data_IF_373021744523
#
_entry.id   IF_373021744523
#
_cell.length_a   1.000
_cell.length_b   1.000
_cell.length_c   1.000
_cell.angle_alpha   90.00
_cell.angle_beta   90.00
_cell.angle_gamma   90.00
#
_symmetry.space_group_name_H-M   'P 1'
#
loop_
_entity.id
_entity.type
_entity.pdbx_description
1 polymer ?
#
# COMPACT_ATOMS: atom_id res chain seq x y z
N UNK A 1 -55.79 9.84 -22.39
CA UNK A 1 -55.89 11.34 -22.20
C UNK A 1 -54.56 12.13 -21.75
N UNK A 2 -54.04 12.13 -22.65
CA UNK A 2 -53.87 13.52 -23.48
C UNK A 2 -52.74 15.00 -22.17
N UNK A 3 -51.69 15.26 -22.55
CA UNK A 3 -50.81 15.50 -24.09
C UNK A 3 -49.42 15.86 -23.79
N UNK A 4 -48.51 15.53 -24.45
CA UNK A 4 -47.13 16.00 -24.84
C UNK A 4 -46.57 17.22 -24.30
N UNK A 5 -44.90 16.96 -24.35
CA UNK A 5 -44.49 18.24 -24.35
C UNK A 5 -42.95 17.55 -25.13
N UNK A 6 -42.99 18.32 -26.48
CA UNK A 6 -41.57 17.54 -27.46
C UNK A 6 -40.82 19.38 -27.33
N UNK A 7 -39.71 18.89 -26.89
CA UNK A 7 -38.61 19.91 -27.37
C UNK A 7 -37.85 18.78 -28.46
N UNK A 8 -37.60 19.25 -29.74
CA UNK A 8 -37.16 19.30 -30.52
C UNK A 8 -36.55 20.26 -31.29
N UNK A 9 -34.92 21.02 -31.33
CA UNK A 9 -33.96 21.70 -31.70
C UNK A 9 -33.01 20.87 -32.61
N UNK A 10 -33.11 20.87 -33.82
CA UNK A 10 -31.85 20.36 -34.73
C UNK A 10 -31.73 21.67 -35.08
N UNK A 11 -30.27 21.67 -36.17
CA UNK A 11 -29.52 22.41 -36.02
C UNK A 11 -29.17 24.01 -37.16
N UNK A 12 -28.68 25.11 -37.26
CA UNK A 12 -28.31 25.65 -38.45
C UNK A 12 -26.86 26.62 -38.21
N UNK A 13 -26.31 26.16 -39.05
CA UNK A 13 -25.49 27.63 -39.58
C UNK A 13 -23.55 26.62 -39.01
N UNK A 14 -22.73 26.01 -39.93
CA UNK A 14 -22.58 26.76 -41.68
C UNK A 14 -21.49 27.75 -41.32
N UNK A 15 -20.17 27.57 -41.47
CA UNK A 15 -19.10 28.08 -41.12
C UNK A 15 -17.56 27.02 -42.26
N UNK A 16 -17.29 27.52 -43.03
CA UNK A 16 -16.58 26.95 -43.84
C UNK A 16 -15.00 27.34 -43.92
N UNK A 17 -14.17 26.91 -43.96
CA UNK A 17 -12.59 27.35 -43.70
C UNK A 17 -11.38 26.37 -43.34
N UNK A 18 -11.21 26.29 -44.86
CA UNK A 18 -9.19 26.15 -44.88
C UNK A 18 -8.76 25.02 -44.63
N UNK A 19 -8.24 24.02 -45.59
CA UNK A 19 -7.37 23.04 -45.73
C UNK A 19 -5.86 23.76 -45.06
N UNK A 20 -5.87 22.58 -44.13
CA UNK A 20 -3.92 22.22 -44.06
C UNK A 20 -3.29 21.19 -44.45
N UNK A 21 -2.65 20.47 -45.49
CA UNK A 21 -2.23 19.90 -45.84
C UNK A 21 -0.94 19.41 -45.15
N UNK A 22 -0.85 18.36 -43.93
CA UNK A 22 0.06 18.27 -43.30
C UNK A 22 0.69 16.83 -43.22
N UNK A 23 0.64 16.53 -44.40
CA UNK A 23 1.54 15.23 -44.17
C UNK A 23 2.92 14.68 -43.50
N UNK A 24 2.65 14.68 -42.42
CA UNK A 24 3.74 14.41 -41.60
C UNK A 24 4.08 12.94 -41.74
N UNK A 25 5.24 12.27 -42.71
CA UNK A 25 5.54 10.74 -43.08
C UNK A 25 6.28 10.36 -42.08
N UNK A 26 4.90 9.50 -40.95
CA UNK A 26 6.10 8.59 -40.38
C UNK A 26 6.48 7.55 -40.63
N UNK A 27 7.73 7.66 -41.00
CA UNK A 27 8.49 6.07 -41.66
C UNK A 27 8.75 5.15 -40.46
N UNK A 28 7.61 4.74 -40.63
CA UNK A 28 7.06 3.06 -39.45
C UNK A 28 7.27 1.99 -39.86
N UNK A 29 8.15 1.64 -40.11
CA UNK A 29 8.12 0.40 -40.45
C UNK A 29 7.03 -0.86 -41.16
N UNK A 30 6.55 -0.31 -42.34
CA UNK A 30 4.88 -1.55 -42.83
C UNK A 30 5.05 -2.96 -42.90
N UNK A 31 5.72 -2.99 -42.45
CA UNK A 31 5.88 -4.91 -42.23
C UNK A 31 5.08 -5.66 -41.89
N UNK A 32 3.81 -5.00 -40.73
CA UNK A 32 3.12 -5.74 -40.08
C UNK A 32 2.12 -6.65 -41.31
N UNK A 33 2.27 -7.37 -41.33
CA UNK A 33 2.03 -8.63 -42.81
C UNK A 33 0.32 -8.56 -42.36
N UNK A 34 0.22 -8.74 -43.68
CA UNK A 34 -1.19 -8.79 -43.89
C UNK A 34 -1.77 -9.75 -43.10
N UNK A 35 -1.41 -11.07 -42.81
CA UNK A 35 -1.98 -11.76 -41.87
C UNK A 35 -2.47 -11.43 -40.29
N UNK A 36 -1.60 -10.36 -39.77
CA UNK A 36 -1.78 -9.59 -38.58
C UNK A 36 -3.17 -8.95 -38.39
N UNK A 37 -3.44 -8.05 -40.02
CA UNK A 37 -4.72 -7.49 -39.63
C UNK A 37 -5.88 -8.82 -40.26
N UNK A 38 -5.71 -9.31 -40.68
CA UNK A 38 -6.44 -10.62 -40.70
C UNK A 38 -7.22 -11.24 -39.00
N UNK A 39 -6.11 -11.15 -38.66
CA UNK A 39 -6.35 -12.01 -37.15
C UNK A 39 -6.71 -11.05 -36.47
N UNK A 40 -6.12 -10.05 -36.31
CA UNK A 40 -7.12 -8.82 -35.28
C UNK A 40 -8.67 -8.58 -35.97
N UNK A 41 -8.58 -8.26 -36.92
CA UNK A 41 -10.14 -8.63 -37.28
C UNK A 41 -11.16 -9.24 -37.20
N UNK A 42 -10.25 -10.27 -37.44
CA UNK A 42 -11.34 -11.88 -36.96
C UNK A 42 -11.15 -12.07 -35.63
N UNK A 43 -10.77 -11.23 -34.84
CA UNK A 43 -10.52 -11.64 -33.33
C UNK A 43 -11.84 -10.55 -32.90
N UNK A 44 -11.66 -9.31 -33.58
CA UNK A 44 -12.90 -8.38 -33.66
C UNK A 44 -14.35 -8.63 -33.64
N UNK A 45 -14.78 -9.49 -35.01
CA UNK A 45 -15.63 -10.30 -35.10
C UNK A 45 -16.17 -11.29 -34.42
N UNK A 46 -15.39 -12.25 -33.97
CA UNK A 46 -15.53 -13.26 -33.20
C UNK A 46 -16.44 -13.18 -31.52
N UNK A 47 -15.74 -11.82 -31.08
CA UNK A 47 -16.38 -11.78 -29.81
C UNK A 47 -17.89 -12.38 -29.77
N UNK A 48 -18.71 -11.79 -30.92
CA UNK A 48 -19.95 -12.33 -30.33
C UNK A 48 -20.38 -13.88 -30.90
N UNK A 49 -19.25 -14.63 -30.95
CA UNK A 49 -19.51 -16.36 -31.58
C UNK A 49 -18.90 -16.82 -30.57
N UNK A 50 -19.20 -18.54 -30.60
CA UNK A 50 -18.98 -19.35 -30.04
C UNK A 50 -17.34 -19.42 -29.89
N UNK A 51 -16.76 -19.13 -31.14
CA UNK A 51 -15.58 -19.55 -31.40
C UNK A 51 -14.44 -18.25 -31.00
N UNK A 52 -15.24 -17.07 -30.41
CA UNK A 52 -14.92 -16.16 -29.69
C UNK A 52 -14.81 -16.05 -28.11
N UNK A 53 -15.97 -16.65 -27.43
CA UNK A 53 -15.86 -17.73 -26.71
C UNK A 53 -14.84 -18.46 -25.81
N UNK A 54 -14.87 -19.48 -26.89
CA UNK A 54 -13.92 -20.53 -26.83
C UNK A 54 -12.23 -20.07 -26.77
N UNK A 55 -12.05 -18.75 -27.16
CA UNK A 55 -10.38 -18.35 -27.32
C UNK A 55 -10.54 -17.84 -26.08
N UNK A 56 -11.36 -16.97 -25.74
CA UNK A 56 -11.90 -15.85 -23.90
C UNK A 56 -11.01 -17.27 -22.68
N UNK A 57 -11.95 -18.46 -23.02
CA UNK A 57 -11.54 -19.65 -22.22
C UNK A 57 -10.41 -19.85 -21.93
N UNK A 58 -9.45 -20.11 -23.56
CA UNK A 58 -8.63 -20.58 -23.38
C UNK A 58 -7.55 -19.54 -22.95
N UNK A 59 -7.88 -18.69 -22.89
CA UNK A 59 -7.09 -17.17 -22.22
C UNK A 59 -6.62 -17.10 -20.55
N UNK A 60 -8.44 -17.06 -20.79
CA UNK A 60 -8.99 -16.57 -18.99
C UNK A 60 -9.24 -17.99 -18.15
N UNK A 61 -9.55 -18.83 -18.51
CA UNK A 61 -10.13 -19.98 -17.96
C UNK A 61 -11.74 -20.06 -18.25
N UNK A 62 -12.09 -21.42 -17.26
CA UNK A 62 -13.76 -21.26 -17.14
C UNK A 62 -14.35 -20.39 -16.47
N UNK A 63 -12.99 -20.32 -15.17
CA UNK A 63 -13.57 -19.67 -13.76
C UNK A 63 -13.59 -18.09 -14.30
N UNK A 64 -12.60 -17.45 -15.78
CA UNK A 64 -12.35 -16.27 -15.74
C UNK A 64 -13.74 -16.19 -16.67
N UNK A 65 -14.32 -16.85 -17.33
CA UNK A 65 -15.95 -16.54 -18.09
C UNK A 65 -16.66 -16.36 -17.15
N UNK A 66 -16.87 -17.53 -16.17
CA UNK A 66 -17.71 -17.58 -14.94
C UNK A 66 -18.14 -16.09 -14.14
N UNK A 67 -16.84 -15.51 -13.78
CA UNK A 67 -16.62 -14.18 -13.26
C UNK A 67 -17.42 -13.46 -14.55
N UNK A 68 -16.84 -12.99 -15.74
CA UNK A 68 -17.76 -11.70 -16.81
C UNK A 68 -19.32 -12.15 -16.71
N UNK A 69 -20.12 -13.51 -16.75
CA UNK A 69 -21.12 -13.66 -16.54
C UNK A 69 -21.47 -13.41 -15.59
N UNK A 70 -20.97 -13.37 -14.39
CA UNK A 70 -21.69 -12.60 -13.22
C UNK A 70 -21.78 -11.15 -13.14
N UNK A 71 -20.97 -10.65 -13.66
CA UNK A 71 -20.99 -9.31 -13.92
C UNK A 71 -21.86 -8.70 -14.94
N UNK A 72 -21.86 -9.50 -15.80
CA UNK A 72 -22.92 -9.94 -17.02
C UNK A 72 -24.80 -9.70 -16.70
N UNK A 73 -24.63 -10.46 -15.20
CA UNK A 73 -25.70 -10.44 -14.23
C UNK A 73 -26.29 -9.50 -13.44
N UNK A 74 -25.08 -9.22 -13.05
CA UNK A 74 -25.29 -7.76 -12.05
C UNK A 74 -25.40 -6.26 -13.07
N UNK A 75 -24.79 -6.20 -14.49
CA UNK A 75 -25.17 -4.73 -15.00
C UNK A 75 -26.69 -5.27 -15.68
N UNK A 76 -26.93 -6.45 -15.39
CA UNK A 76 -28.53 -6.36 -16.22
C UNK A 76 -29.20 -6.36 -15.33
N UNK A 77 -29.18 -6.37 -14.19
CA UNK A 77 -30.20 -6.27 -13.11
C UNK A 77 -30.03 -4.45 -12.55
N UNK A 78 -29.23 -4.06 -13.09
CA UNK A 78 -28.79 -2.59 -12.66
C UNK A 78 -29.22 -1.63 -13.78
N UNK A 79 -28.64 -1.69 -14.91
CA UNK A 79 -28.72 -1.00 -16.21
C UNK A 79 -30.05 -1.63 -17.11
N UNK A 80 -29.40 -2.19 -18.42
CA UNK A 80 -30.23 -2.67 -19.28
C UNK A 80 -29.68 -4.51 -20.17
N UNK A 81 -30.04 -5.20 -20.33
CA UNK A 81 -29.29 -6.42 -21.00
C UNK A 81 -28.64 -5.78 -21.99
N UNK A 82 -28.77 -5.02 -22.74
CA UNK A 82 -28.07 -4.78 -23.87
C UNK A 82 -26.78 -3.88 -23.38
N UNK A 83 -26.69 -3.28 -22.25
CA UNK A 83 -25.31 -2.46 -21.98
C UNK A 83 -24.62 -3.56 -21.02
N UNK A 84 -25.02 -4.52 -20.46
CA UNK A 84 -24.37 -6.12 -20.24
C UNK A 84 -23.46 -6.40 -21.30
N UNK A 85 -24.32 -7.06 -22.28
CA UNK A 85 -24.06 -7.42 -23.20
C UNK A 85 -22.44 -6.62 -23.87
N UNK A 86 -23.26 -4.82 -24.24
CA UNK A 86 -22.41 -4.60 -24.74
C UNK A 86 -20.90 -4.34 -24.03
N UNK A 87 -20.83 -4.19 -22.86
CA UNK A 87 -19.74 -4.17 -21.69
C UNK A 87 -18.70 -5.82 -22.18
N UNK A 88 -19.80 -6.49 -21.76
CA UNK A 88 -18.92 -8.11 -21.70
C UNK A 88 -17.90 -8.32 -23.53
N UNK A 89 -18.93 -7.81 -24.45
CA UNK A 89 -18.50 -7.77 -25.38
C UNK A 89 -17.04 -6.93 -25.57
N UNK A 90 -17.17 -5.73 -24.89
CA UNK A 90 -16.03 -4.60 -24.99
C UNK A 90 -15.26 -5.34 -24.03
N UNK A 91 -15.03 -6.03 -22.80
CA UNK A 91 -13.88 -6.73 -22.34
C UNK A 91 -13.36 -7.72 -23.04
N UNK A 92 -14.19 -8.46 -23.49
CA UNK A 92 -13.58 -9.60 -24.69
C UNK A 92 -13.16 -9.22 -25.92
N UNK A 93 -13.23 -8.42 -26.30
CA UNK A 93 -12.24 -7.86 -27.32
C UNK A 93 -11.20 -7.16 -27.31
N UNK A 94 -10.58 -6.36 -26.32
CA UNK A 94 -9.67 -5.69 -25.36
C UNK A 94 -8.67 -7.20 -24.27
N UNK A 95 -9.43 -8.44 -23.85
CA UNK A 95 -8.59 -9.43 -24.13
C UNK A 95 -7.89 -10.22 -24.70
N UNK A 96 -8.62 -10.21 -26.22
CA UNK A 96 -8.37 -11.18 -26.97
C UNK A 96 -6.92 -9.92 -28.24
N UNK A 97 -7.41 -8.36 -27.88
CA UNK A 97 -6.33 -7.88 -28.39
C UNK A 97 -5.08 -8.01 -27.65
N UNK A 98 -5.18 -7.50 -26.48
CA UNK A 98 -4.19 -8.23 -25.64
C UNK A 98 -3.18 -9.27 -25.71
N UNK A 99 -3.97 -10.28 -25.56
CA UNK A 99 -3.50 -11.86 -26.14
C UNK A 99 -2.99 -12.23 -27.61
N UNK A 100 -3.49 -11.30 -28.67
CA UNK A 100 -2.55 -11.51 -29.63
C UNK A 100 -1.09 -11.03 -29.61
N UNK A 101 -1.46 -9.27 -28.74
CA UNK A 101 0.01 -8.71 -28.55
C UNK A 101 0.77 -9.79 -27.66
N UNK A 102 0.30 -10.19 -26.76
CA UNK A 102 1.23 -11.01 -26.08
C UNK A 102 2.01 -12.80 -27.16
N UNK A 103 1.11 -13.39 -27.63
CA UNK A 103 1.85 -13.98 -28.53
C UNK A 103 2.78 -13.34 -29.63
N UNK A 104 2.29 -12.13 -30.25
CA UNK A 104 3.17 -11.17 -30.89
C UNK A 104 4.27 -11.20 -30.49
N UNK A 105 4.58 -10.88 -29.25
CA UNK A 105 5.74 -10.30 -28.44
C UNK A 105 5.59 -9.00 -28.35
N UNK A 106 4.77 -8.12 -28.85
CA UNK A 106 4.33 -6.94 -28.86
C UNK A 106 4.49 -5.96 -27.50
N UNK A 107 3.78 -7.09 -26.55
CA UNK A 107 3.51 -6.68 -25.00
C UNK A 107 5.19 -7.13 -24.12
N UNK A 108 5.90 -6.18 -23.73
CA UNK A 108 7.30 -6.36 -23.04
C UNK A 108 7.26 -7.47 -22.11
N UNK A 109 8.23 -8.31 -22.19
CA UNK A 109 8.13 -9.57 -21.20
C UNK A 109 8.42 -9.14 -19.74
N UNK A 110 9.18 -8.08 -19.61
CA UNK A 110 9.40 -7.35 -18.09
C UNK A 110 8.38 -6.17 -17.57
N UNK A 111 7.56 -5.51 -18.32
CA UNK A 111 6.54 -4.78 -18.07
C UNK A 111 5.10 -5.92 -17.88
N UNK A 112 4.63 -7.02 -18.70
CA UNK A 112 3.94 -7.79 -18.18
C UNK A 112 4.01 -8.23 -16.70
N UNK A 113 5.33 -9.19 -16.67
CA UNK A 113 5.89 -9.60 -15.16
C UNK A 113 5.58 -8.39 -14.21
N UNK A 114 5.52 -7.02 -14.52
CA UNK A 114 5.84 -5.81 -13.75
C UNK A 114 3.91 -6.10 -13.16
N UNK A 115 3.46 -6.02 -13.99
CA UNK A 115 1.55 -6.09 -13.88
C UNK A 115 1.14 -6.87 -13.46
N UNK A 116 1.84 -8.40 -13.51
CA UNK A 116 1.14 -9.56 -12.44
C UNK A 116 0.94 -8.95 -11.00
N UNK A 117 1.61 -8.60 -10.23
CA UNK A 117 1.41 -8.30 -8.81
C UNK A 117 0.39 -7.73 -8.53
N UNK A 118 0.32 -6.02 -8.89
CA UNK A 118 -0.93 -5.21 -9.12
C UNK A 118 -2.07 -5.97 -9.47
N UNK A 119 -2.39 -6.76 -10.16
CA UNK A 119 -3.14 -7.54 -11.02
C UNK A 119 -3.48 -9.06 -9.75
N UNK A 120 -3.11 -9.77 -9.11
CA UNK A 120 -3.30 -10.42 -8.47
C UNK A 120 -3.87 -10.07 -7.41
N UNK A 121 -3.27 -8.86 -6.48
CA UNK A 121 -2.92 -7.96 -5.63
C UNK A 121 -4.91 -7.87 -5.74
N UNK A 122 -5.74 -6.93 -6.46
CA UNK A 122 -6.86 -7.19 -6.79
C UNK A 122 -8.01 -8.10 -6.93
N UNK A 123 -7.07 -9.18 -7.74
CA UNK A 123 -8.18 -10.04 -7.09
C UNK A 123 -8.00 -10.32 -5.87
N UNK A 124 -7.03 -10.61 -5.07
CA UNK A 124 -7.20 -10.78 -3.47
C UNK A 124 -8.14 -9.88 -2.94
N UNK A 125 -7.89 -8.53 -3.33
CA UNK A 125 -8.96 -7.81 -2.48
C UNK A 125 -10.36 -8.16 -3.20
N UNK A 126 -10.51 -8.02 -3.80
CA UNK A 126 -11.96 -8.62 -4.62
C UNK A 126 -12.74 -9.96 -3.53
N UNK A 127 -11.71 -10.68 -3.81
CA UNK A 127 -12.56 -11.79 -2.52
C UNK A 127 -12.29 -11.38 -1.32
N UNK A 128 -11.59 -11.23 -0.55
CA UNK A 128 -11.58 -10.10 0.79
C UNK A 128 -13.17 -9.87 0.67
N UNK A 129 -13.29 -8.33 0.06
CA UNK A 129 -14.70 -7.71 -0.09
C UNK A 129 -16.00 -8.11 -0.55
N UNK A 130 -15.87 -9.58 -0.85
CA UNK A 130 -17.00 -10.53 -1.63
C UNK A 130 -17.33 -11.02 -0.27
N UNK A 131 -16.24 -11.47 0.85
CA UNK A 131 -16.86 -12.33 1.88
C UNK A 131 -17.37 -11.49 3.13
N UNK A 132 -17.27 -9.95 3.17
CA UNK A 132 -18.12 -9.26 3.78
C UNK A 132 -18.91 -9.37 3.63
N UNK A 133 -20.10 -9.04 4.84
CA UNK A 133 -21.52 -9.02 4.88
C UNK A 133 -21.94 -8.47 3.90
N UNK A 134 -23.23 -7.80 3.40
CA UNK A 134 -23.77 -6.92 2.76
C UNK A 134 -24.03 -5.60 3.84
N UNK A 135 -23.64 -4.12 3.16
CA UNK A 135 -23.82 -3.10 3.98
C UNK A 135 -22.52 -2.86 4.58
N UNK A 136 -21.58 -3.97 4.91
CA UNK A 136 -20.33 -3.22 5.48
C UNK A 136 -18.83 -2.55 4.69
N UNK A 137 -19.29 -3.11 3.10
CA UNK A 137 -18.20 -2.52 2.02
C UNK A 137 -17.86 -1.40 1.81
N UNK A 138 -16.71 -0.81 2.89
CA UNK A 138 -16.24 0.68 1.74
C UNK A 138 -15.86 0.53 0.65
N UNK A 139 -16.52 0.70 -0.61
CA UNK A 139 -16.43 0.92 -2.18
C UNK A 139 -15.37 1.97 -2.48
N UNK A 140 -14.85 2.63 -1.68
CA UNK A 140 -14.25 3.47 -1.88
C UNK A 140 -12.36 3.00 -2.22
N UNK A 141 -11.89 2.13 -0.98
CA UNK A 141 -11.01 1.70 -1.28
C UNK A 141 -10.73 0.58 -3.02
N UNK A 142 -11.76 -0.14 -2.58
CA UNK A 142 -11.68 -1.03 -3.83
C UNK A 142 -12.00 -0.42 -5.32
N UNK A 143 -12.60 0.63 -5.20
CA UNK A 143 -12.54 1.52 -6.50
C UNK A 143 -11.41 2.15 -6.70
N UNK A 144 -10.45 2.75 -5.35
CA UNK A 144 -8.77 3.04 -5.94
C UNK A 144 -8.59 2.13 -6.93
N UNK A 145 -8.20 0.74 -6.14
CA UNK A 145 -7.28 -0.31 -6.26
C UNK A 145 -7.30 -0.69 -7.92
N UNK A 146 -8.67 -1.11 -7.91
CA UNK A 146 -9.22 -0.86 -9.66
C UNK A 146 -8.65 0.29 -10.64
N UNK A 147 -8.78 0.61 -10.34
CA UNK A 147 -8.27 2.12 -11.47
C UNK A 147 -6.53 2.36 -11.10
N UNK A 148 -6.09 2.13 -9.81
CA UNK A 148 -4.59 1.59 -9.72
C UNK A 148 -3.81 0.60 -10.62
N UNK A 149 -5.00 -0.49 -10.74
CA UNK A 149 -4.45 -1.92 -11.21
C UNK A 149 -4.86 -1.44 -12.94
N UNK A 150 -6.05 -0.80 -13.47
CA UNK A 150 -6.08 -0.15 -14.76
C UNK A 150 -5.22 0.37 -14.94
N UNK A 151 -4.01 1.66 -13.98
CA UNK A 151 -3.40 2.39 -14.84
C UNK A 151 -1.96 1.48 -15.19
N UNK A 152 -1.83 0.54 -14.32
CA UNK A 152 -0.16 -0.03 -14.61
C UNK A 152 -1.02 -1.24 -16.33
N UNK A 153 -2.11 -1.32 -16.04
CA UNK A 153 -2.50 -2.17 -17.58
C UNK A 153 -2.74 -1.32 -18.94
N UNK A 154 -3.19 0.11 -18.56
CA UNK A 154 -3.08 1.15 -19.67
C UNK A 154 -1.85 1.15 -19.70
N UNK A 155 -0.60 1.08 -19.11
CA UNK A 155 0.59 1.46 -19.71
C UNK A 155 0.93 0.28 -20.36
N UNK A 156 0.81 -0.98 -20.39
CA UNK A 156 1.15 -2.40 -20.87
C UNK A 156 0.56 -2.35 -22.14
N UNK A 157 -0.71 -1.90 -22.28
CA UNK A 157 -1.50 -1.76 -23.90
C UNK A 157 -1.02 -0.29 -24.23
N UNK A 158 -0.89 0.01 -24.10
CA UNK A 158 -0.68 1.78 -24.33
C UNK A 158 -0.03 1.61 -26.08
N UNK A 159 1.85 0.99 -26.11
CA UNK A 159 2.48 0.59 -27.38
C UNK A 159 1.91 -0.22 -28.38
N UNK A 160 0.70 -0.98 -28.13
CA UNK A 160 0.06 -1.73 -28.86
C UNK A 160 -1.05 -1.92 -29.34
N UNK A 161 -1.82 -1.47 -28.75
CA UNK A 161 -3.48 -1.11 -28.86
C UNK A 161 -3.88 0.62 -29.25
N UNK A 162 -4.64 0.86 -30.24
CA UNK A 162 -5.22 2.27 -30.67
C UNK A 162 -5.98 3.04 -29.26
N UNK A 163 -5.78 4.42 -29.39
CA UNK A 163 -6.35 5.11 -28.60
C UNK A 163 -7.51 5.48 -28.55
N UNK A 164 -8.90 4.45 -29.60
CA UNK A 164 -9.84 4.50 -29.13
C UNK A 164 -10.07 3.31 -28.44
N UNK A 165 -9.46 2.40 -28.19
CA UNK A 165 -9.15 0.91 -27.61
C UNK A 165 -9.23 1.62 -25.46
N UNK A 166 -8.23 2.39 -25.90
CA UNK A 166 -7.52 3.00 -24.33
C UNK A 166 -8.75 3.79 -23.91
N UNK A 167 -9.56 4.41 -25.18
CA UNK A 167 -10.68 5.29 -24.14
C UNK A 167 -11.76 3.92 -23.77
N UNK A 168 -12.29 3.12 -24.23
CA UNK A 168 -13.01 2.28 -24.10
C UNK A 168 -12.50 1.49 -23.16
N UNK A 169 -11.32 0.87 -22.91
CA UNK A 169 -10.50 0.23 -21.33
C UNK A 169 -10.75 1.19 -20.33
N UNK A 170 -10.22 2.73 -20.22
CA UNK A 170 -10.47 3.23 -19.25
C UNK A 170 -12.23 3.46 -18.95
N UNK A 171 -13.03 3.56 -19.64
CA UNK A 171 -14.38 3.57 -19.36
C UNK A 171 -14.68 2.86 -18.27
N UNK A 172 -14.82 1.11 -19.43
CA UNK A 172 -14.84 0.34 -18.38
C UNK A 172 -14.27 -0.35 -17.03
N UNK A 173 -13.26 0.23 -17.17
CA UNK A 173 -12.10 0.78 -16.10
C UNK A 173 -13.12 1.49 -14.34
N UNK A 174 -13.80 2.65 -15.36
CA UNK A 174 -14.23 3.78 -14.12
C UNK A 174 -15.52 3.29 -14.02
N UNK A 175 -16.58 2.54 -15.00
CA UNK A 175 -17.95 1.73 -14.58
C UNK A 175 -17.58 1.13 -13.69
N UNK A 176 -16.19 -0.03 -13.38
CA UNK A 176 -16.37 -1.43 -12.91
C UNK A 176 -15.80 -0.26 -11.41
N UNK A 177 -15.01 0.73 -11.60
CA UNK A 177 -14.81 1.20 -10.38
C UNK A 177 -15.63 2.13 -9.77
N UNK A 178 -16.99 2.17 -10.80
CA UNK A 178 -17.65 3.25 -9.71
C UNK A 178 -18.31 3.15 -8.60
N UNK A 179 -19.04 4.27 -7.86
CA UNK A 179 -19.87 3.68 -6.20
C UNK A 179 -21.54 3.13 -7.22
N UNK A 180 -21.78 3.85 -8.27
CA UNK A 180 -23.00 2.95 -8.70
C UNK A 180 -22.86 1.52 -9.52
N UNK A 181 -21.51 1.10 -9.07
CA UNK A 181 -21.54 -0.35 -9.95
C UNK A 181 -21.01 -1.59 -8.27
N UNK A 182 -20.35 -0.62 -8.04
CA UNK A 182 -19.81 -1.54 -6.80
C UNK A 182 -20.61 -1.83 -5.14
N UNK A 183 -21.43 -0.51 -5.07
CA UNK A 183 -22.14 -0.26 -3.92
C UNK A 183 -23.36 -1.41 -4.18
N UNK A 184 -24.08 -1.47 -5.09
CA UNK A 184 -25.29 -2.68 -5.56
C UNK A 184 -24.45 -4.27 -5.62
N UNK A 185 -23.49 -3.52 -6.30
CA UNK A 185 -22.61 -5.43 -6.71
C UNK A 185 -22.78 -6.14 -4.72
N UNK A 186 -21.70 -5.35 -3.94
CA UNK A 186 -21.21 -5.28 -2.56
C UNK A 186 -21.94 -5.11 -1.59
N UNK A 187 -23.15 -4.52 -1.79
CA UNK A 187 -24.10 -4.06 -0.36
C UNK A 187 -25.32 -3.96 -0.62
N UNK A 188 -26.07 -4.27 -1.55
CA UNK A 188 -27.14 -4.74 -1.95
C UNK A 188 -27.37 -5.89 -2.06
N UNK A 189 -27.87 -6.52 -0.83
CA UNK A 189 -28.81 -7.82 -1.01
C UNK A 189 -29.18 -8.84 -2.06
N UNK A 190 -29.58 -7.92 -2.99
CA UNK A 190 -30.63 -8.39 -4.08
C UNK A 190 -29.34 -9.14 -5.51
N UNK A 191 -27.44 -8.37 -4.95
CA UNK A 191 -27.10 -9.23 -5.67
C UNK A 191 -26.20 -10.10 -5.16
N UNK A 192 -26.58 -11.17 -3.96
CA UNK A 192 -25.71 -11.79 -3.22
C UNK A 192 -25.04 -13.25 -4.17
N UNK A 193 -26.73 -13.38 -5.26
CA UNK A 193 -26.17 -14.99 -6.06
C UNK A 193 -24.60 -14.27 -7.37
N UNK A 194 -24.30 -12.74 -7.91
CA UNK A 194 -23.67 -12.56 -8.49
C UNK A 194 -22.26 -12.08 -7.81
N UNK A 195 -22.44 -11.31 -6.25
CA UNK A 195 -21.45 -11.65 -5.84
C UNK A 195 -20.76 -12.59 -4.95
N UNK A 196 -21.58 -13.92 -4.80
CA UNK A 196 -20.57 -15.04 -4.60
C UNK A 196 -20.51 -15.59 -5.73
N UNK A 197 -21.13 -15.48 -6.80
CA UNK A 197 -20.17 -16.42 -8.29
C UNK A 197 -19.11 -15.30 -8.47
N UNK A 198 -18.68 -14.44 -8.45
CA UNK A 198 -17.49 -13.30 -8.84
C UNK A 198 -16.48 -13.94 -7.49
N UNK A 199 -16.80 -13.99 -5.82
CA UNK A 199 -15.79 -14.20 -4.85
C UNK A 199 -15.51 -15.91 -5.45
N UNK A 200 -16.65 -16.95 -5.52
CA UNK A 200 -15.72 -18.00 -5.67
C UNK A 200 -14.72 -18.49 -6.85
N UNK A 201 -15.30 -17.49 -7.67
CA UNK A 201 -14.22 -17.76 -9.40
C UNK A 201 -13.36 -16.88 -9.31
N UNK A 202 -13.06 -16.14 -8.42
CA UNK A 202 -12.58 -15.14 -8.09
C UNK A 202 -11.30 -15.47 -7.41
N UNK A 203 -11.92 -16.29 -6.23
CA UNK A 203 -10.93 -17.16 -5.72
C UNK A 203 -9.93 -18.17 -6.01
N UNK A 204 -10.32 -19.15 -6.74
CA UNK A 204 -9.72 -19.89 -7.67
C UNK A 204 -9.34 -19.68 -8.68
N UNK A 205 -9.30 -18.44 -9.37
CA UNK A 205 -7.94 -17.77 -10.02
C UNK A 205 -7.02 -17.45 -9.02
N UNK A 206 -7.42 -16.94 -7.89
CA UNK A 206 -6.37 -15.96 -7.59
C UNK A 206 -5.41 -17.38 -6.45
N UNK A 207 -6.17 -18.87 -6.30
CA UNK A 207 -5.07 -19.94 -5.43
C UNK A 207 -4.10 -20.20 -7.02
N UNK A 208 -4.83 -20.66 -8.00
CA UNK A 208 -4.19 -21.04 -9.52
C UNK A 208 -2.75 -20.33 -9.73
N UNK A 209 -3.38 -18.87 -9.15
CA UNK A 209 -2.23 -18.20 -9.59
C UNK A 209 -1.29 -17.91 -8.35
N UNK A 210 -1.19 -18.94 -7.81
CA UNK A 210 -0.37 -18.62 -6.21
C UNK A 210 -1.28 -17.38 -5.36
N UNK A 211 -1.62 -17.70 -4.34
CA UNK A 211 -2.34 -16.93 -3.95
C UNK A 211 -1.17 -15.95 -2.91
N UNK A 212 -0.90 -15.12 -2.83
CA UNK A 212 -0.12 -14.41 -1.64
C UNK A 212 -0.91 -14.31 -0.16
N UNK A 213 -2.29 -15.16 -0.10
CA UNK A 213 -2.56 -14.87 1.29
C UNK A 213 -2.29 -15.37 2.36
N UNK A 214 -0.56 -15.97 2.36
CA UNK A 214 -0.14 -16.30 3.61
C UNK A 214 0.50 -15.01 4.47
N UNK A 215 0.95 -13.91 3.50
CA UNK A 215 1.33 -12.87 4.27
C UNK A 215 1.71 -11.78 3.33
N UNK A 216 0.65 -10.79 3.36
CA UNK A 216 1.04 -9.21 3.18
C UNK A 216 -0.59 -8.35 3.74
N UNK A 217 -0.85 -8.50 4.55
CA UNK A 217 -1.83 -7.33 4.78
C UNK A 217 -1.34 -6.15 4.22
N UNK A 218 -2.05 -5.57 3.02
CA UNK A 218 -1.78 -4.52 2.59
C UNK A 218 -1.46 -3.02 3.93
N UNK A 219 -0.35 -2.42 3.13
CA UNK A 219 -0.57 -0.71 4.00
C UNK A 219 -1.66 -0.07 4.47
N UNK A 220 -1.76 0.11 5.71
CA UNK A 220 -3.28 1.00 5.91
C UNK A 220 -3.50 2.26 5.37
N UNK A 221 -2.62 2.67 4.63
CA UNK A 221 -2.56 3.81 4.07
C UNK A 221 -3.57 4.05 3.21
N UNK A 222 -4.62 4.91 2.83
CA UNK A 222 -5.53 4.45 2.09
C UNK A 222 -4.92 4.75 0.46
N UNK A 223 -5.46 3.51 -0.71
CA UNK A 223 -4.54 3.83 -1.40
C UNK A 223 -3.26 3.24 -1.88
N UNK A 224 -2.91 2.77 -1.24
CA UNK A 224 -1.20 2.16 -0.70
C UNK A 224 -1.19 0.40 -1.41
N UNK A 225 -1.21 0.15 -2.50
CA UNK A 225 -0.90 -1.45 -2.97
C UNK A 225 0.55 -1.54 -2.58
N UNK A 226 1.20 -1.24 -1.73
CA UNK A 226 2.45 -1.53 -1.34
C UNK A 226 2.20 -2.65 0.15
N UNK A 227 2.63 -3.84 -0.05
CA UNK A 227 2.56 -4.98 1.13
C UNK A 227 2.96 -4.20 2.65
N UNK A 228 2.21 -4.65 3.49
CA UNK A 228 2.92 -4.61 4.86
C UNK A 228 4.35 -4.49 4.99
N UNK A 229 5.14 -4.17 5.69
CA UNK A 229 6.75 -4.71 5.88
C UNK A 229 6.16 -5.84 7.13
N UNK A 230 6.88 -6.58 6.75
CA UNK A 230 7.06 -8.12 7.79
C UNK A 230 7.78 -7.64 9.49
N UNK A 231 7.36 -6.03 9.76
CA UNK A 231 7.56 -5.95 11.13
C UNK A 231 6.20 -6.02 12.43
N UNK A 232 6.74 -6.89 13.16
CA UNK A 232 5.38 -6.89 14.52
C UNK A 232 4.29 -5.74 14.37
N UNK A 233 3.44 -5.96 14.44
CA UNK A 233 2.24 -4.19 14.45
C UNK A 233 2.67 -3.22 13.46
N UNK A 234 3.57 -3.00 12.73
CA UNK A 234 3.78 -2.47 11.55
C UNK A 234 2.64 -2.18 10.59
N UNK A 235 1.52 -1.73 10.62
CA UNK A 235 0.94 -1.37 9.58
C UNK A 235 0.80 -0.74 8.41
N UNK A 236 2.24 -0.25 8.50
CA UNK A 236 2.47 0.00 6.52
C UNK A 236 3.40 -0.40 5.88
N UNK A 237 3.50 -0.30 4.51
CA UNK A 237 4.21 -0.60 3.61
C UNK A 237 6.04 -0.20 4.02
N UNK A 238 6.74 -0.58 3.59
CA UNK A 238 8.27 -0.05 4.05
C UNK A 238 8.56 1.67 3.61
N UNK A 239 8.20 2.08 2.78
CA UNK A 239 7.99 3.51 2.05
C UNK A 239 7.03 4.19 3.38
N UNK A 240 5.46 4.09 3.81
CA UNK A 240 4.92 4.49 4.72
C UNK A 240 5.23 4.56 6.37
N UNK A 241 5.69 3.41 6.31
CA UNK A 241 6.92 3.42 7.78
C UNK A 241 7.75 4.01 7.63
N UNK A 242 8.96 4.01 6.56
CA UNK A 242 10.34 4.99 6.81
C UNK A 242 9.48 6.26 6.94
N UNK A 243 8.48 6.86 6.29
CA UNK A 243 8.06 7.89 5.99
C UNK A 243 7.45 8.72 7.80
N UNK A 244 6.54 7.61 8.00
CA UNK A 244 5.81 7.75 9.66
C UNK A 244 6.69 7.54 10.64
N UNK A 245 7.69 7.27 10.33
CA UNK A 245 9.07 7.06 11.56
C UNK A 245 10.37 7.75 10.81
N UNK A 246 10.00 8.73 10.17
CA UNK A 246 11.22 9.11 9.73
C UNK A 246 11.53 10.32 10.34
N UNK A 247 10.70 10.92 11.37
CA UNK A 247 10.33 11.41 12.22
C UNK A 247 10.94 11.11 13.77
N UNK A 248 11.84 11.44 14.29
CA UNK A 248 11.78 11.14 16.17
C UNK A 248 10.35 11.02 16.50
N UNK A 249 9.62 9.57 17.05
CA UNK A 249 8.38 9.69 17.62
C UNK A 249 8.17 10.55 18.99
N UNK A 250 7.25 11.55 18.91
CA UNK A 250 6.99 12.27 20.27
C UNK A 250 6.55 11.54 21.18
N UNK A 251 6.56 11.99 21.93
CA UNK A 251 5.58 11.17 23.59
C UNK A 251 4.28 11.17 23.44
N UNK A 252 3.84 12.55 22.34
CA UNK A 252 2.09 12.03 21.95
C UNK A 252 1.83 11.04 21.04
N UNK A 253 2.81 10.32 20.38
CA UNK A 253 2.78 8.81 19.74
C UNK A 253 2.44 8.01 20.57
N UNK A 254 3.49 8.00 21.50
CA UNK A 254 3.58 7.07 23.09
C UNK A 254 2.56 6.89 23.42
N UNK A 255 1.91 8.05 23.85
CA UNK A 255 0.55 7.96 24.36
C UNK A 255 -0.42 7.18 24.02
N UNK A 256 -0.79 7.40 22.54
CA UNK A 256 -1.79 7.06 22.05
C UNK A 256 -2.13 5.60 21.19
N UNK A 257 -0.62 5.05 21.33
CA UNK A 257 -0.77 3.81 21.54
C UNK A 257 0.09 2.68 22.67
N UNK A 258 -0.82 1.91 23.03
CA UNK A 258 -0.75 0.98 24.17
C UNK A 258 0.22 0.31 24.14
N UNK A 259 1.03 -0.13 23.34
CA UNK A 259 2.20 -1.08 22.96
C UNK A 259 3.20 0.03 22.83
N UNK A 260 3.12 1.04 22.39
CA UNK A 260 4.21 1.92 22.45
C UNK A 260 4.91 2.39 23.83
N UNK A 261 3.20 3.02 24.52
CA UNK A 261 3.00 3.76 26.07
C UNK A 261 3.48 2.37 26.99
N UNK A 262 3.79 0.95 26.74
CA UNK A 262 4.20 0.47 27.63
C UNK A 262 6.26 0.18 27.79
N UNK A 263 6.22 0.95 26.98
CA UNK A 263 8.12 1.08 26.94
C UNK A 263 8.48 2.17 27.58
N UNK A 264 7.99 3.31 27.42
CA UNK A 264 7.57 4.33 27.97
C UNK A 264 7.49 4.38 29.67
N UNK A 265 6.39 3.43 30.25
CA UNK A 265 5.81 2.91 31.68
C UNK A 265 7.16 2.47 31.88
N UNK A 266 7.70 1.18 31.11
CA UNK A 266 8.57 0.28 31.66
C UNK A 266 10.02 1.62 32.30
N UNK A 267 10.29 2.54 31.31
CA UNK A 267 11.12 3.29 31.69
C UNK A 267 10.95 4.15 32.54
N UNK A 268 9.55 4.89 33.15
CA UNK A 268 9.03 5.81 34.16
C UNK A 268 9.02 5.12 35.36
N UNK A 269 9.53 4.10 35.79
CA UNK A 269 9.21 3.20 36.91
C UNK A 269 10.86 3.53 37.71
N UNK A 270 11.70 3.58 36.79
CA UNK A 270 13.05 4.33 37.12
C UNK A 270 13.60 5.39 37.31
N UNK A 271 12.64 5.75 37.11
CA UNK A 271 12.59 7.86 37.21
C UNK A 271 11.96 8.35 38.21
N UNK A 272 12.34 8.49 39.42
CA UNK A 272 11.61 9.35 40.92
C UNK A 272 10.30 10.21 40.11
N UNK A 273 9.44 10.17 40.42
CA UNK A 273 8.12 11.05 40.15
C UNK A 273 7.71 10.46 38.99
N UNK A 274 8.17 10.16 37.67
CA UNK A 274 7.82 10.23 36.09
C UNK A 274 6.30 9.26 36.37
N UNK A 275 6.65 8.28 36.71
CA UNK A 275 5.41 7.34 36.90
C UNK A 275 3.84 7.97 37.12
N UNK A 276 4.10 8.82 38.21
CA UNK A 276 2.96 9.50 38.98
C UNK A 276 2.28 10.46 37.65
N UNK A 277 3.55 11.40 36.78
CA UNK A 277 3.15 12.30 35.90
C UNK A 277 2.45 11.70 34.85
N UNK A 278 3.33 10.68 34.39
CA UNK A 278 2.44 9.93 33.31
C UNK A 278 0.68 9.42 33.78
N UNK A 279 0.81 8.78 34.83
CA UNK A 279 -0.55 7.96 35.47
C UNK A 279 -1.51 9.71 35.46
N UNK A 280 -0.62 10.50 35.70
CA UNK A 280 -2.05 11.56 36.16
C UNK A 280 -2.32 12.33 34.63
N UNK A 281 -1.80 12.17 33.35
CA UNK A 281 -1.95 12.71 32.11
C UNK A 281 -2.81 11.93 32.10
N UNK A 282 -2.63 10.23 32.06
CA UNK A 282 -3.61 9.39 30.98
C UNK A 282 -5.00 9.17 32.19
N UNK A 283 -4.89 9.88 33.67
CA UNK A 283 -6.06 9.66 33.92
C UNK A 283 -7.05 10.92 34.10
N UNK A 284 -6.43 12.06 33.48
CA UNK A 284 -7.02 13.51 32.61
C UNK A 284 -7.90 12.96 31.65
N UNK A 285 -6.75 12.42 31.10
CA UNK A 285 -7.48 12.36 29.90
C UNK A 285 -8.92 11.41 29.41
N UNK A 286 -8.44 10.37 30.40
CA UNK A 286 -9.57 9.51 30.44
C UNK A 286 -10.93 10.31 31.23
N UNK A 287 -10.69 11.45 32.29
CA UNK A 287 -11.56 12.13 32.64
C UNK A 287 -12.17 13.11 31.69
N UNK A 288 -11.95 13.74 30.62
CA UNK A 288 -12.17 14.43 29.44
C UNK A 288 -13.56 13.31 29.36
N UNK A 289 -13.83 12.43 28.65
CA UNK A 289 -14.67 11.28 27.99
C UNK A 289 -15.93 10.88 28.65
N UNK A 290 -15.87 12.09 30.31
CA UNK A 290 -17.05 11.27 31.01
C UNK A 290 -18.08 12.15 30.93
N UNK A 291 -19.37 12.11 30.61
CA UNK A 291 -20.76 12.74 30.21
C UNK A 291 -21.53 13.21 31.74
N UNK A 292 -21.10 11.78 32.26
CA UNK A 292 -22.20 12.00 33.69
C UNK A 292 -21.75 13.02 34.39
N UNK A 293 -22.13 14.21 35.07
CA UNK A 293 -21.50 15.31 36.24
C UNK A 293 -21.52 14.69 37.79
N UNK A 294 -22.18 13.61 37.87
CA UNK A 294 -21.80 13.15 39.19
C UNK A 294 -20.57 12.14 39.54
N UNK A 295 -20.62 11.14 38.30
CA UNK A 295 -19.27 10.60 37.91
C UNK A 295 -18.26 11.22 37.84
N UNK A 296 -18.52 12.23 37.24
CA UNK A 296 -17.18 13.51 36.95
C UNK A 296 -16.96 14.02 38.53
N UNK A 297 -17.97 14.31 39.09
CA UNK A 297 -17.57 15.09 40.44
C UNK A 297 -16.31 13.74 41.62
N UNK A 298 -17.01 12.75 41.31
CA UNK A 298 -16.53 11.81 42.35
C UNK A 298 -15.26 11.55 41.48
N UNK A 299 -15.03 11.48 40.28
CA UNK A 299 -13.92 10.93 39.41
C UNK A 299 -12.97 12.67 39.91
N UNK A 300 -13.03 13.56 39.30
CA UNK A 300 -12.61 14.80 39.82
C UNK A 300 -11.96 14.55 41.43
N UNK A 301 -12.53 14.79 42.23
CA UNK A 301 -12.03 14.49 43.55
C UNK A 301 -11.50 13.25 44.01
N UNK A 302 -10.91 12.42 43.37
CA UNK A 302 -10.17 11.30 43.40
C UNK A 302 -8.72 11.77 43.31
N UNK A 303 -8.63 11.87 41.09
CA UNK A 303 -7.57 12.50 40.68
C UNK A 303 -7.27 13.43 41.74
N UNK A 304 -7.55 14.54 42.10
CA UNK A 304 -7.65 15.77 42.90
C UNK A 304 -6.52 15.10 44.25
N UNK A 305 -7.42 14.37 44.92
CA UNK A 305 -7.16 13.85 46.47
C UNK A 305 -5.84 13.07 45.99
N UNK A 306 -5.42 12.44 45.00
CA UNK A 306 -4.57 11.63 44.55
C UNK A 306 -3.30 11.91 43.98
N UNK A 307 -3.47 13.09 43.59
CA UNK A 307 -2.46 13.47 42.57
C UNK A 307 -1.98 14.96 43.00
N UNK A 308 -2.55 15.84 43.67
CA UNK A 308 -2.39 17.32 43.52
C UNK A 308 -2.68 17.96 45.01
N UNK A 309 -2.66 16.81 45.65
CA UNK A 309 -2.64 17.22 47.15
C UNK A 309 -1.04 16.37 47.32
N UNK A 310 -0.39 17.42 48.18
CA UNK A 310 1.05 16.97 48.98
C UNK A 310 0.83 15.54 49.98
N UNK A 311 -0.33 15.51 50.42
CA UNK A 311 0.20 14.07 51.30
C UNK A 311 -1.04 13.17 50.25
N UNK A 312 -1.08 13.70 49.15
CA UNK A 312 -1.65 12.15 48.00
C UNK A 312 -0.59 10.83 47.94
N UNK A 313 -0.79 10.13 47.48
CA UNK A 313 -0.52 8.66 47.64
C UNK A 313 0.24 8.74 46.16
N UNK A 314 0.05 9.55 45.23
CA UNK A 314 0.93 9.73 43.67
C UNK A 314 1.10 11.19 43.52
N UNK A 315 1.97 12.25 44.31
CA UNK A 315 1.81 13.61 44.25
C UNK A 315 3.20 13.85 42.82
N UNK A 316 1.71 14.78 41.53
CA UNK A 316 2.73 15.39 40.91
C UNK A 316 2.55 17.13 41.10
N UNK A 317 3.81 17.42 40.57
CA UNK A 317 4.26 18.54 41.17
C UNK A 317 3.35 19.48 40.19
N UNK A 318 2.53 20.29 40.34
CA UNK A 318 1.98 21.55 40.23
C UNK A 318 1.98 22.85 40.87
N UNK A 319 2.04 23.88 39.97
CA UNK A 319 1.83 25.19 40.39
C UNK A 319 0.57 25.48 42.02
N UNK A 320 1.35 26.25 43.25
CA UNK A 320 -0.09 25.76 43.95
C UNK A 320 -0.99 26.50 43.48
N UNK A 321 -0.68 27.37 43.01
CA UNK A 321 -1.91 28.47 42.45
C UNK A 321 -3.25 27.62 41.54
N UNK A 322 -2.39 27.24 40.72
CA UNK A 322 -3.56 25.93 39.78
C UNK A 322 -4.12 24.89 41.17
N UNK A 323 -3.46 24.58 41.50
CA UNK A 323 -3.98 23.81 43.08
C UNK A 323 -5.07 24.27 43.64
N UNK A 324 -4.90 25.21 44.45
CA UNK A 324 -6.34 26.09 44.72
C UNK A 324 -7.48 26.20 43.67
N UNK A 325 -7.34 26.75 42.12
CA UNK A 325 -8.06 27.38 41.47
C UNK A 325 -8.91 25.43 40.75
N UNK A 326 -8.05 24.78 40.93
CA UNK A 326 -8.90 23.28 40.59
C UNK A 326 -9.61 23.01 41.93
N UNK A 327 -8.91 22.89 43.49
CA UNK A 327 -10.03 22.60 44.55
C UNK A 327 -11.06 23.50 44.63
N UNK A 328 -10.93 24.71 44.24
CA UNK A 328 -12.55 25.90 44.58
C UNK A 328 -13.26 25.17 43.49
N UNK A 329 -12.77 24.57 42.52
CA UNK A 329 -13.84 24.28 41.29
C UNK A 329 -14.38 22.40 41.24
N UNK A 330 -13.99 21.78 42.62
CA UNK A 330 -13.94 20.50 42.68
C UNK A 330 -15.81 20.34 42.94
N UNK A 331 -16.51 21.39 43.34
CA UNK A 331 -17.65 20.88 42.90
C UNK A 331 -18.69 21.02 42.07
N UNK A 332 -18.29 22.01 40.75
CA UNK A 332 -18.77 21.98 39.36
C UNK A 332 -17.78 21.69 38.83
N UNK A 333 -17.08 20.14 38.61
CA UNK A 333 -16.15 20.21 37.51
C UNK A 333 -16.42 20.25 36.11
N UNK A 334 -15.40 20.40 35.25
CA UNK A 334 -15.75 20.62 34.18
C UNK A 334 -14.44 19.67 33.02
N UNK A 335 -15.07 19.04 31.79
CA UNK A 335 -13.54 18.03 31.06
C UNK A 335 -12.58 19.20 30.82
N UNK A 336 -12.56 20.36 31.53
CA UNK A 336 -11.49 21.32 31.13
C UNK A 336 -10.91 21.38 32.46
N UNK A 337 -10.99 21.02 33.43
CA UNK A 337 -11.04 21.34 35.25
C UNK A 337 -9.35 21.22 35.06
N UNK A 338 -9.23 20.50 34.64
CA UNK A 338 -7.39 20.02 35.22
C UNK A 338 -6.63 20.33 33.62
N UNK A 339 -7.15 20.91 32.48
CA UNK A 339 -6.84 20.90 31.38
C UNK A 339 -5.17 22.51 31.67
N UNK A 340 -5.05 22.96 32.79
CA UNK A 340 -3.38 23.27 32.92
C UNK A 340 -2.50 22.64 33.43
N UNK A 341 -3.00 21.87 34.70
CA UNK A 341 -2.24 20.67 35.63
C UNK A 341 -1.82 20.10 34.76
N UNK A 342 -2.71 18.94 33.45
CA UNK A 342 -2.18 18.68 32.28
C UNK A 342 -1.03 19.12 32.07
N UNK A 343 -1.10 20.17 31.22
CA UNK A 343 -0.09 20.80 30.54
C UNK A 343 0.95 20.75 31.36
N UNK A 344 1.26 21.06 32.70
CA UNK A 344 2.05 21.23 33.49
C UNK A 344 3.13 19.97 33.08
N UNK A 345 2.26 18.86 33.52
CA UNK A 345 2.68 17.77 33.47
C UNK A 345 3.32 16.92 32.28
N UNK A 346 2.75 17.15 31.10
CA UNK A 346 2.49 17.07 30.04
C UNK A 346 4.08 17.26 29.55
N UNK A 347 4.45 19.10 29.61
CA UNK A 347 5.94 19.73 29.66
C UNK A 347 6.84 18.69 30.24
N UNK A 348 6.89 18.75 31.69
CA UNK A 348 7.83 17.79 31.93
C UNK A 348 8.23 16.39 31.44
N UNK A 349 6.70 15.89 30.95
CA UNK A 349 7.16 14.42 30.63
C UNK A 349 7.63 14.53 29.28
N UNK A 350 7.66 15.34 28.18
CA UNK A 350 8.05 15.73 27.30
C UNK A 350 9.09 16.04 27.32
N UNK A 351 9.91 16.95 27.92
CA UNK A 351 11.59 16.85 28.24
C UNK A 351 11.94 15.91 28.64
N UNK A 352 11.86 15.10 29.63
CA UNK A 352 12.13 14.05 29.44
C UNK A 352 12.17 12.57 28.95
N UNK A 353 10.99 13.01 27.43
CA UNK A 353 11.02 11.85 26.97
C UNK A 353 12.63 12.17 25.58
N UNK A 354 12.43 13.62 25.38
CA UNK A 354 13.36 14.01 24.25
C UNK A 354 14.58 14.09 24.93
N UNK A 355 14.98 14.45 26.48
CA UNK A 355 16.22 14.33 26.98
C UNK A 355 16.66 13.15 27.26
N UNK A 356 15.68 12.37 27.88
CA UNK A 356 16.73 11.05 28.50
C UNK A 356 16.29 9.73 28.09
N UNK A 357 14.89 9.67 27.77
CA UNK A 357 14.21 8.69 26.75
C UNK A 357 14.42 7.55 25.77
N UNK A 358 14.99 8.82 24.89
CA UNK A 358 15.21 8.57 23.79
C UNK A 358 16.86 8.09 24.02
N UNK A 359 17.43 7.85 24.69
CA UNK A 359 18.85 7.62 25.04
C UNK A 359 18.61 6.01 26.22
N UNK A 360 17.55 5.62 26.18
CA UNK A 360 17.41 4.29 26.81
C UNK A 360 17.20 3.42 26.35
N UNK A 361 17.45 2.24 27.07
CA UNK A 361 17.42 0.78 26.88
C UNK A 361 15.64 0.38 26.11
N UNK A 362 15.16 0.69 26.52
CA UNK A 362 13.65 0.93 26.60
C UNK A 362 13.23 1.42 25.51
N UNK A 363 14.05 2.66 24.58
CA UNK A 363 13.55 3.16 23.39
C UNK A 363 14.43 2.09 22.11
N UNK A 364 15.45 1.93 22.89
CA UNK A 364 16.52 1.18 21.86
C UNK A 364 15.36 -0.03 21.27
N UNK A 365 15.03 -0.77 22.61
CA UNK A 365 14.25 -1.56 21.88
C UNK A 365 12.59 -1.58 21.56
N UNK A 366 12.39 -0.98 21.97
CA UNK A 366 11.14 -0.11 20.82
C UNK A 366 11.49 0.11 19.27
N UNK A 367 12.83 0.96 19.12
CA UNK A 367 13.42 1.09 18.27
C UNK A 367 14.37 -0.62 16.99
N UNK A 368 14.32 -0.95 17.90
CA UNK A 368 14.56 -2.36 17.13
C UNK A 368 13.22 -3.18 16.70
N UNK A 369 12.28 -3.33 17.25
CA UNK A 369 11.22 -3.52 17.40
C UNK A 369 9.86 -3.37 16.20
N UNK A 370 10.22 -2.31 16.45
CA UNK A 370 8.71 -1.31 15.68
C UNK A 370 9.84 -0.47 14.58
N UNK A 371 10.81 0.03 14.71
CA UNK A 371 11.40 0.82 13.74
C UNK A 371 11.91 0.06 12.50
N UNK A 372 12.33 -1.41 12.84
CA UNK A 372 13.04 -2.70 11.98
C UNK A 372 14.35 -2.40 11.70
N UNK A 373 15.04 -1.50 12.10
CA UNK A 373 16.26 -0.77 12.23
C UNK A 373 16.75 0.54 13.29
N UNK A 374 17.94 0.08 13.63
CA UNK A 374 18.38 1.35 14.47
C UNK A 374 18.57 2.24 13.61
N UNK A 375 17.54 2.98 12.95
CA UNK A 375 17.84 4.62 12.17
C UNK A 375 19.20 5.04 12.62
N UNK A 376 20.16 5.48 12.68
CA UNK A 376 20.73 6.77 13.07
C UNK A 376 19.99 7.47 12.98
N UNK A 377 20.01 8.97 14.20
CA UNK A 377 19.70 9.46 13.48
C UNK A 377 19.83 10.60 12.11
N UNK A 378 18.64 10.75 11.59
CA UNK A 378 18.90 11.09 10.27
C UNK A 378 18.88 12.28 10.50
N UNK A 379 20.60 13.09 9.55
CA UNK A 379 21.06 14.64 10.02
C UNK A 379 19.73 15.69 9.85
N UNK A 380 19.48 16.18 10.51
CA UNK A 380 18.23 17.35 10.63
C UNK A 380 18.26 17.96 9.22
N UNK A 381 19.15 17.92 7.93
CA UNK A 381 19.10 18.12 7.02
C UNK A 381 18.63 17.48 6.20
N UNK A 382 18.18 16.16 6.41
CA UNK A 382 17.73 14.94 5.50
C UNK A 382 16.27 15.34 5.81
N UNK A 383 15.56 15.29 7.20
CA UNK A 383 15.06 15.50 7.86
C UNK A 383 13.99 16.69 7.59
N UNK A 384 14.65 17.57 7.04
CA UNK A 384 13.86 19.18 6.55
C UNK A 384 13.91 18.80 4.95
N UNK A 385 14.88 17.99 4.31
CA UNK A 385 14.18 18.01 2.92
C UNK A 385 13.13 16.84 2.38
N UNK A 386 12.93 16.01 3.52
CA UNK A 386 11.78 15.04 3.68
C UNK A 386 10.85 15.97 3.72
N UNK A 387 10.56 16.54 5.01
CA UNK A 387 9.30 17.54 5.71
C UNK A 387 9.12 18.80 4.35
N UNK A 388 10.19 19.17 3.13
CA UNK A 388 9.80 20.19 1.84
C UNK A 388 9.33 19.11 0.97
N UNK A 389 9.49 18.25 0.59
CA UNK A 389 9.09 17.10 -0.06
C UNK A 389 7.24 17.08 -0.21
N UNK A 390 6.93 16.96 1.37
CA UNK A 390 5.67 16.55 1.72
C UNK A 390 5.18 18.10 1.55
N UNK A 391 5.32 19.11 1.39
CA UNK A 391 4.77 20.00 1.19
C UNK A 391 4.46 20.41 -0.28
N UNK A 392 4.80 19.74 -1.46
CA UNK A 392 4.32 19.24 -3.08
C UNK A 392 5.42 20.25 -3.79
N UNK A 393 6.48 20.42 -2.89
CA UNK A 393 7.98 21.47 -3.67
C UNK A 393 8.93 20.77 -4.37
N UNK A 394 9.01 19.45 -4.13
CA UNK A 394 9.74 18.40 -4.75
C UNK A 394 9.49 17.34 -5.20
N UNK A 395 9.90 17.31 -6.58
CA UNK A 395 9.84 15.64 -7.03
C UNK A 395 10.49 14.23 -6.59
N UNK A 396 9.12 13.71 -5.71
CA UNK A 396 9.87 12.34 -4.64
C UNK A 396 10.81 11.48 -5.34
N UNK A 397 10.17 11.53 -6.94
CA UNK A 397 10.71 10.10 -7.58
C UNK A 397 11.90 10.07 -8.04
N UNK A 398 12.59 11.01 -7.96
CA UNK A 398 14.24 12.03 -8.50
C UNK A 398 14.82 12.01 -7.23
N UNK A 399 14.71 12.11 -6.18
CA UNK A 399 15.57 12.39 -4.88
C UNK A 399 15.55 11.27 -4.04
N UNK A 400 14.22 10.16 -4.42
CA UNK A 400 14.38 8.74 -3.79
C UNK A 400 15.69 8.48 -4.55
N UNK A 401 15.34 8.34 -6.29
CA UNK A 401 16.43 7.86 -6.97
C UNK A 401 18.57 8.50 -6.09
N UNK A 402 18.35 9.99 -6.07
CA UNK A 402 19.80 10.29 -5.43
C UNK A 402 19.83 9.90 -4.23
N UNK A 403 19.06 9.69 -3.64
CA UNK A 403 19.57 8.71 -2.24
C UNK A 403 20.01 7.40 -2.31
N UNK A 404 19.65 7.04 -2.90
CA UNK A 404 19.81 5.48 -3.27
C UNK A 404 21.30 5.23 -4.11
N UNK A 405 21.20 6.09 -5.04
CA UNK A 405 22.53 6.61 -5.48
C UNK A 405 24.09 7.03 -4.65
N UNK A 406 23.94 8.11 -3.74
CA UNK A 406 24.16 8.49 -3.00
C UNK A 406 25.29 7.31 -1.52
N UNK A 407 24.09 6.10 -1.41
CA UNK A 407 24.26 5.31 -0.53
C UNK A 407 24.53 4.01 -1.44
N UNK A 408 24.79 4.02 -2.72
CA UNK A 408 25.58 3.01 -3.39
C UNK A 408 27.13 2.80 -3.36
N UNK A 409 27.35 4.40 -3.48
CA UNK A 409 28.58 5.14 -3.81
C UNK A 409 29.97 4.29 -2.77
N UNK A 410 29.22 4.37 -1.54
CA UNK A 410 30.33 4.32 -1.03
C UNK A 410 30.39 2.43 -0.54
N UNK A 411 29.47 2.05 -0.93
CA UNK A 411 28.90 0.57 -1.11
C UNK A 411 30.12 0.23 -2.46
N UNK A 412 30.02 0.61 -3.28
CA UNK A 412 30.69 0.57 -4.41
C UNK A 412 32.58 0.18 -4.36
N UNK A 413 32.64 1.37 -3.47
CA UNK A 413 34.05 1.59 -3.10
C UNK A 413 34.59 0.39 -2.05
N UNK A 414 33.67 0.37 -1.03
CA UNK A 414 34.46 -1.51 -0.64
C UNK A 414 34.04 -2.29 -1.12
N UNK A 415 33.54 -2.53 -2.31
CA UNK A 415 33.72 -3.82 -3.23
C UNK A 415 34.87 -3.89 -3.82
N UNK A 416 35.21 -2.37 -4.22
CA UNK A 416 36.37 -2.26 -5.33
C UNK A 416 37.86 -2.53 -4.99
N UNK A 417 37.63 -2.07 -3.16
CA UNK A 417 38.99 -2.26 -2.33
C UNK A 417 39.06 -4.09 -2.08
N UNK A 418 37.77 -4.60 -1.66
CA UNK A 418 38.05 -6.22 -1.31
C UNK A 418 38.10 -6.89 -2.70
N UNK A 419 38.16 -6.75 -3.84
CA UNK A 419 38.05 -7.09 -5.28
C UNK A 419 39.86 -7.47 -5.57
N UNK A 420 40.62 -6.12 -5.41
CA UNK A 420 41.78 -5.29 -5.21
C UNK A 420 42.67 -6.45 -4.63
N UNK A 421 42.23 -6.71 -2.79
CA UNK A 421 43.07 -7.75 -2.16
C UNK A 421 42.66 -8.84 -2.43
N UNK A 422 41.98 -9.52 -2.80
CA UNK A 422 41.62 -10.64 -3.47
C UNK A 422 42.56 -10.87 -4.87
N UNK A 423 42.68 -10.18 -5.73
CA UNK A 423 43.59 -10.33 -6.83
C UNK A 423 44.99 -10.25 -6.38
N UNK A 424 45.57 -9.73 -5.21
CA UNK A 424 47.16 -9.69 -4.62
C UNK A 424 46.94 -10.75 -3.75
N UNK A 425 46.11 -11.12 -3.24
CA UNK A 425 46.46 -13.14 -2.35
C UNK A 425 46.57 -13.71 -3.10
N UNK A 426 45.72 -13.56 -4.80
CA UNK A 426 45.66 -15.15 -5.74
C UNK A 426 46.79 -14.69 -6.53
N UNK A 427 48.04 -13.64 -6.30
CA UNK A 427 49.06 -13.28 -7.12
C UNK A 427 49.92 -13.84 -6.43
N UNK A 428 50.36 -13.63 -5.10
CA UNK A 428 51.00 -14.47 -3.77
C UNK A 428 51.03 -16.07 -4.15
N UNK A 429 49.82 -16.31 -3.98
CA UNK A 429 49.82 -18.24 -3.77
C UNK A 429 50.43 -18.68 -4.93
N UNK A 430 50.75 -18.10 -6.60
CA UNK A 430 51.23 -18.89 -7.25
C UNK A 430 52.71 -18.96 -7.36
N UNK A 431 53.33 -18.22 -6.62
CA UNK A 431 55.04 -17.86 -6.69
C UNK A 431 55.05 -18.53 -5.21
N UNK A 432 54.82 -19.57 -4.55
CA UNK A 432 54.89 -20.27 -3.86
C UNK A 432 55.29 -21.66 -3.90
N UNK A 433 54.74 -22.24 -5.25
CA UNK A 433 54.29 -23.91 -5.33
C UNK A 433 55.70 -24.21 -6.38
N UNK A 434 56.92 -23.53 -6.83
CA UNK A 434 57.74 -23.85 -7.97
C UNK A 434 59.18 -23.97 -7.21
N UNK A 435 59.54 -24.94 -6.87
CA UNK A 435 60.93 -25.34 -6.57
C UNK A 435 61.33 -26.35 -5.37
N UNK A 436 61.70 -27.96 -5.64
CA UNK A 436 62.00 -28.92 -5.23
C UNK A 436 61.41 -30.02 -6.06
N UNK A 437 62.11 -31.10 -6.39
CA UNK A 437 63.74 -31.27 -6.84
C UNK A 437 63.65 -32.34 -6.33
N UNK A 438 63.93 -33.43 -6.91
CA UNK A 438 64.64 -35.10 -6.17
C UNK A 438 64.03 -36.35 -5.80
N UNK A 439 64.11 -37.24 -7.33
CA UNK A 439 64.53 -38.54 -7.10
C UNK A 439 64.31 -39.36 -5.85
N UNK A 440 63.88 -40.81 -6.39
CA UNK A 440 64.42 -42.03 -5.77
C UNK A 440 63.18 -42.37 -5.32
N UNK A 441 63.06 -44.40 -5.85
CA UNK A 441 63.61 -45.41 -6.55
C UNK A 441 62.76 -46.21 -5.22
N UNK A 442 62.57 -47.54 -6.79
CA UNK A 442 62.44 -49.18 -6.39
C UNK A 442 60.94 -49.45 -6.33
N UNK A 443 60.89 -50.34 -7.35
CA UNK A 443 60.27 -51.63 -7.50
C UNK A 443 59.33 -52.17 -6.27
N UNK A 444 58.15 -52.62 -6.93
CA UNK A 444 57.76 -54.40 -7.17
C UNK A 444 56.41 -54.34 -6.52
N UNK A 445 55.95 -55.55 -7.02
CA UNK A 445 54.44 -56.49 -6.38
C UNK A 445 53.49 -56.36 -7.04
N UNK A 446 53.07 -57.61 -7.97
CA UNK A 446 51.95 -58.23 -8.56
C UNK A 446 50.78 -58.27 -7.22
N UNK A 447 49.67 -58.56 -7.92
CA UNK A 447 48.61 -59.32 -6.86
C UNK A 447 47.29 -58.12 -7.23
N UNK A 448 46.20 -58.20 -7.56
CA UNK A 448 45.05 -59.91 -7.38
C UNK A 448 44.15 -59.54 -7.00
N UNK A 449 42.71 -59.94 -7.47
CA UNK A 449 41.60 -60.49 -7.67
C UNK A 449 41.03 -58.93 -6.65
N UNK A 450 39.22 -59.51 -7.75
CA UNK A 450 38.03 -59.60 -7.21
C UNK A 450 37.12 -58.83 -6.21
N UNK A 451 36.15 -58.49 -6.46
CA UNK A 451 34.99 -58.12 -5.45
C UNK A 451 34.42 -56.85 -6.10
#
# INVERSE_FOLDING_TARGET
>A
PARTSRMAAAPAGGGGGAGGAGDGHDAGSKSGGTMFRAKKWAASKMSDTKAGRAAVIKYIGEEGEAVMDALESAVTKMESEKAAKEMKKDIIKLLLKASVSWQEKRINEAAAKAAILPMTKLGDLIVEYCKLPAGDVDCAALSTAVLAAHDVLLRLITPVMKEKNHARFSEIARFAASPSFLNPLLNDPKYSSEKKAVHDQMASIVEAHGSHAGSTLLCAVPGCLLPRIELRGAAHCQGHHALKYSRPPKLNDFLRNEEHLRYFQSYAVGVAGLRNQLDFVIKVDAFKSIHSRDIMKERAKKIFVTYLLPTGSKPVEVAKDLVADIEASLEHPSATLFAAAQQCAFERLEKVFDDEFVGSAQYREFSRVHLGVVMPPMPPAAIARLAAAESGSVDYSREMERLTESRQGPVRKLTAAFDVEEATATAFADTATGGAGGAAGGAGGAGGGGG
#
